data_IF_338093546770
#
_entry.id   IF_338093546770
#
_cell.length_a   1.000
_cell.length_b   1.000
_cell.length_c   1.000
_cell.angle_alpha   90.00
_cell.angle_beta   90.00
_cell.angle_gamma   90.00
#
_symmetry.space_group_name_H-M   'P 1'
#
loop_
_entity.id
_entity.type
_entity.pdbx_description
1 polymer ?
#
# COMPACT_ATOMS: atom_id res chain seq x y z
N UNK A 1 20.84 3.22 -19.65
CA UNK A 1 20.58 2.10 -18.39
C UNK A 1 19.73 3.35 -17.00
N UNK A 2 20.33 4.32 -17.00
CA UNK A 2 20.49 5.29 -15.65
C UNK A 2 19.18 6.16 -16.18
N UNK A 3 18.28 5.90 -17.44
CA UNK A 3 17.22 6.79 -17.40
C UNK A 3 16.17 5.62 -16.99
N UNK A 4 15.97 4.45 -17.13
CA UNK A 4 14.69 3.73 -16.68
C UNK A 4 14.73 3.82 -15.36
N UNK A 5 15.56 4.01 -14.84
CA UNK A 5 15.75 3.61 -12.97
C UNK A 5 15.37 5.00 -12.51
N UNK A 6 15.72 5.90 -13.11
CA UNK A 6 15.46 6.92 -12.89
C UNK A 6 13.94 7.48 -12.79
N UNK A 7 13.28 6.75 -14.08
CA UNK A 7 12.16 7.29 -14.45
C UNK A 7 10.97 6.22 -13.17
N UNK A 8 11.57 4.94 -13.18
CA UNK A 8 10.88 4.42 -12.03
C UNK A 8 10.70 4.95 -10.76
N UNK A 9 11.96 5.76 -10.57
CA UNK A 9 12.26 6.22 -8.90
C UNK A 9 11.07 7.12 -8.74
N UNK A 10 11.09 8.28 -9.96
CA UNK A 10 10.18 9.53 -9.94
C UNK A 10 8.91 9.37 -10.50
N UNK A 11 8.95 8.12 -10.95
CA UNK A 11 7.17 7.93 -11.14
C UNK A 11 6.47 7.49 -9.59
N UNK A 12 7.76 6.53 -9.51
CA UNK A 12 7.38 6.40 -7.69
C UNK A 12 7.15 7.57 -6.85
N UNK A 13 7.91 8.09 -6.86
CA UNK A 13 7.55 9.04 -6.14
C UNK A 13 6.63 10.13 -6.04
N UNK A 14 5.95 10.69 -7.54
CA UNK A 14 4.95 11.38 -7.57
C UNK A 14 3.99 10.65 -7.50
N UNK A 15 3.88 9.07 -7.62
CA UNK A 15 2.54 8.45 -6.98
C UNK A 15 2.09 8.97 -5.64
N UNK A 16 3.39 8.11 -4.76
CA UNK A 16 3.60 8.18 -3.32
C UNK A 16 3.14 9.78 -3.01
N UNK A 17 3.33 10.73 -3.13
CA UNK A 17 3.33 12.23 -2.92
C UNK A 17 1.90 12.28 -2.98
N UNK A 18 1.10 11.73 -4.27
CA UNK A 18 -0.77 12.18 -5.01
C UNK A 18 -1.39 11.29 -4.13
N UNK A 19 -0.82 10.16 -3.85
CA UNK A 19 -1.81 9.28 -3.01
C UNK A 19 -1.48 9.50 -1.44
N UNK A 20 -0.58 9.86 -1.05
CA UNK A 20 -0.32 10.38 0.74
C UNK A 20 -1.02 11.79 1.11
N UNK A 21 -1.22 12.71 -0.20
CA UNK A 21 -2.16 14.24 -0.04
C UNK A 21 -3.64 13.75 -0.02
N UNK A 22 -4.09 12.49 -1.39
CA UNK A 22 -5.90 12.08 -1.15
C UNK A 22 -5.90 11.35 0.10
N UNK A 23 -4.65 10.89 0.93
CA UNK A 23 -5.35 10.01 2.31
C UNK A 23 -5.05 10.82 3.22
N UNK A 24 -4.12 12.22 3.49
CA UNK A 24 -4.27 12.95 4.15
C UNK A 24 -5.60 14.06 3.84
N UNK A 25 -6.33 14.17 3.27
CA UNK A 25 -7.83 15.08 3.01
C UNK A 25 -8.59 13.94 3.41
N UNK A 26 -8.41 12.68 3.11
CA UNK A 26 -9.66 11.85 3.26
C UNK A 26 -9.91 11.81 4.88
N UNK A 27 -8.56 11.83 5.78
CA UNK A 27 -8.37 11.67 7.48
C UNK A 27 -9.14 12.76 7.86
N UNK A 28 -9.23 14.33 6.92
CA UNK A 28 -9.74 15.57 7.80
C UNK A 28 -10.86 15.50 7.02
N UNK A 29 -11.56 14.71 6.06
CA UNK A 29 -12.62 14.74 5.68
C UNK A 29 -13.46 13.96 6.33
N UNK A 30 -14.77 14.38 7.07
CA UNK A 30 -15.79 13.53 7.44
C UNK A 30 -17.04 12.84 6.77
N UNK A 31 -17.05 13.06 5.84
CA UNK A 31 -18.08 13.63 4.86
C UNK A 31 -17.88 12.36 3.24
N UNK A 32 -19.06 12.41 3.00
CA UNK A 32 -19.48 11.14 1.84
C UNK A 32 -18.49 11.21 0.66
N UNK A 33 -17.58 12.92 0.33
CA UNK A 33 -16.66 13.07 -0.36
C UNK A 33 -15.39 12.24 -0.33
N UNK A 34 -15.40 11.84 1.59
CA UNK A 34 -14.68 10.76 1.19
C UNK A 34 -14.80 9.40 0.49
N UNK A 35 -15.69 9.44 0.06
CA UNK A 35 -15.64 7.91 -0.73
C UNK A 35 -15.60 8.10 -2.18
N UNK A 36 -15.38 9.07 -2.93
CA UNK A 36 -14.66 9.32 -3.97
C UNK A 36 -13.30 9.59 -4.26
N UNK A 37 -12.57 10.04 -2.83
CA UNK A 37 -11.20 10.04 -2.68
C UNK A 37 -10.51 8.76 -2.05
N UNK A 38 -10.92 7.57 -1.79
CA UNK A 38 -10.36 6.89 -1.19
C UNK A 38 -9.74 5.95 -2.43
N UNK A 39 -10.27 5.63 -3.62
CA UNK A 39 -10.39 4.37 -4.77
C UNK A 39 -9.08 4.98 -4.96
N UNK A 40 -9.47 6.54 -5.64
CA UNK A 40 -7.87 7.39 -5.72
C UNK A 40 -6.51 7.26 -4.80
N UNK A 41 -6.83 7.40 -4.51
CA UNK A 41 -5.67 7.19 -2.88
C UNK A 41 -4.79 5.71 -2.58
N UNK A 42 -5.99 4.79 -2.69
CA UNK A 42 -5.38 3.43 -2.82
C UNK A 42 -4.66 2.95 -3.82
N UNK A 43 -5.38 3.63 -5.64
CA UNK A 43 -4.36 3.15 -6.16
C UNK A 43 -3.17 3.71 -6.97
N UNK A 44 -3.08 5.08 -6.17
CA UNK A 44 -1.92 5.64 -6.14
C UNK A 44 -0.25 5.12 -5.51
N UNK A 45 -1.12 4.77 -3.99
CA UNK A 45 -0.31 4.19 -3.13
C UNK A 45 0.20 2.79 -3.62
N UNK A 46 -0.54 2.24 -4.07
CA UNK A 46 -0.67 1.00 -4.65
C UNK A 46 0.13 0.96 -5.78
N UNK A 47 0.27 1.65 -7.16
CA UNK A 47 1.04 1.93 -8.17
C UNK A 47 2.39 2.11 -7.80
N UNK A 48 2.89 3.56 -6.30
CA UNK A 48 4.14 4.30 -5.78
C UNK A 48 4.70 2.44 -5.21
N UNK A 49 3.98 1.49 -4.54
CA UNK A 49 4.55 0.51 -4.02
C UNK A 49 4.80 -0.52 -4.96
N UNK A 50 4.10 -0.72 -6.25
CA UNK A 50 4.31 -1.94 -7.59
C UNK A 50 5.77 -1.42 -7.74
N UNK A 51 6.16 0.45 -8.11
CA UNK A 51 7.08 0.81 -8.74
C UNK A 51 8.48 0.34 -7.99
N UNK A 52 8.18 0.58 -6.65
CA UNK A 52 9.44 0.45 -5.59
C UNK A 52 9.78 -0.44 -5.78
N UNK A 53 9.13 -1.88 -5.34
CA UNK A 53 9.23 -2.91 -5.62
C UNK A 53 10.41 -3.26 -6.61
N UNK A 54 9.97 -3.01 -8.01
CA UNK A 54 10.74 -3.30 -9.23
C UNK A 54 11.82 -2.28 -10.13
N UNK A 55 11.55 -1.80 -8.68
CA UNK A 55 12.86 -0.77 -8.84
C UNK A 55 13.60 -1.30 -7.67
N UNK A 56 13.58 -2.27 -6.55
CA UNK A 56 14.22 -3.00 -5.72
C UNK A 56 14.80 -3.82 -6.70
N UNK A 57 13.65 -4.90 -7.50
CA UNK A 57 14.45 -6.09 -8.29
C UNK A 57 15.29 -5.61 -9.37
N UNK A 58 15.29 -4.07 -9.78
CA UNK A 58 16.07 -3.77 -10.95
C UNK A 58 17.10 -3.75 -10.17
N UNK A 59 17.82 -3.05 -9.31
CA UNK A 59 18.98 -2.83 -8.51
C UNK A 59 19.54 -4.14 -8.31
N UNK A 60 18.73 -5.27 -8.10
CA UNK A 60 19.31 -6.81 -7.84
C UNK A 60 19.28 -7.44 -8.94
N UNK A 61 19.09 -7.10 -10.17
CA UNK A 61 18.80 -8.28 -11.02
C UNK A 61 18.38 -7.53 -12.15
N UNK A 62 19.88 -6.63 -12.69
CA UNK A 62 19.41 -5.64 -13.99
C UNK A 62 19.18 -6.26 -15.09
N UNK A 63 19.20 -7.31 -15.67
CA UNK A 63 18.85 -8.06 -16.44
C UNK A 63 17.42 -8.81 -16.39
N UNK A 64 16.23 -8.36 -15.37
CA UNK A 64 15.18 -9.19 -16.31
C UNK A 64 14.04 -8.23 -15.33
N UNK A 65 13.38 -7.15 -15.85
CA UNK A 65 12.41 -6.59 -15.27
C UNK A 65 11.31 -7.70 -15.25
N UNK A 66 10.40 -7.65 -13.86
CA UNK A 66 9.78 -7.77 -13.44
C UNK A 66 8.61 -7.81 -14.20
N UNK A 67 7.68 -8.63 -14.32
CA UNK A 67 5.99 -7.97 -15.69
C UNK A 67 4.89 -8.41 -14.96
N UNK A 68 5.34 -8.60 -13.35
CA UNK A 68 3.79 -8.79 -12.92
C UNK A 68 3.38 -7.91 -11.77
N UNK A 69 2.00 -7.52 -11.75
CA UNK A 69 1.56 -6.43 -10.99
C UNK A 69 1.13 -6.54 -9.78
N UNK A 70 1.50 -8.17 -9.49
CA UNK A 70 1.10 -9.03 -8.31
C UNK A 70 2.24 -8.30 -7.09
N UNK A 71 1.59 -7.21 -6.09
CA UNK A 71 2.80 -7.13 -5.24
C UNK A 71 3.29 -8.04 -3.90
N UNK A 72 2.35 -8.76 -3.90
CA UNK A 72 3.19 -10.37 -3.19
C UNK A 72 3.79 -11.05 -4.19
N UNK A 73 3.95 -11.29 -4.77
CA UNK A 73 4.65 -11.59 -5.70
C UNK A 73 6.11 -11.07 -6.27
N UNK A 74 6.22 -10.10 -6.23
CA UNK A 74 7.25 -8.53 -6.28
C UNK A 74 7.79 -8.83 -5.11
N UNK A 75 7.17 -8.73 -3.90
CA UNK A 75 7.93 -8.85 -2.39
C UNK A 75 8.84 -10.41 -2.60
N UNK A 76 7.62 -10.95 -2.62
CA UNK A 76 8.35 -12.46 -2.16
C UNK A 76 9.46 -13.05 -2.77
N UNK A 77 9.74 -12.38 -4.21
CA UNK A 77 10.58 -12.84 -4.83
C UNK A 77 12.12 -11.92 -5.03
N UNK A 78 12.14 -10.66 -3.88
CA UNK A 78 12.82 -10.03 -3.61
C UNK A 78 14.35 -10.68 -2.28
N UNK A 79 15.34 -10.58 -3.40
CA UNK A 79 16.58 -11.10 -2.35
C UNK A 79 16.37 -10.94 -0.82
N UNK A 80 16.54 -12.14 -0.21
CA UNK A 80 15.81 -12.36 1.17
C UNK A 80 16.44 -11.08 2.16
N UNK A 81 17.54 -10.57 2.19
CA UNK A 81 18.20 -9.73 3.12
C UNK A 81 17.40 -8.27 2.71
N UNK A 82 16.56 -7.79 1.63
CA UNK A 82 15.78 -6.82 1.48
C UNK A 82 14.42 -6.93 1.64
N UNK A 83 13.81 -8.12 1.75
CA UNK A 83 12.59 -8.24 2.53
C UNK A 83 12.56 -8.43 3.67
N UNK A 84 13.55 -8.98 4.35
CA UNK A 84 13.64 -8.59 5.66
C UNK A 84 13.64 -7.66 6.58
N UNK A 85 14.38 -6.64 5.32
CA UNK A 85 14.40 -5.03 5.36
C UNK A 85 12.96 -4.91 6.00
N UNK A 86 12.22 -4.60 4.78
CA UNK A 86 11.00 -4.34 4.82
C UNK A 86 10.41 -4.89 5.64
N UNK A 87 10.21 -6.08 5.98
CA UNK A 87 9.57 -6.47 7.41
C UNK A 87 9.93 -5.91 8.43
N UNK A 88 11.29 -5.80 8.65
CA UNK A 88 11.72 -4.89 10.08
C UNK A 88 10.96 -3.63 10.52
N UNK A 89 10.97 -3.16 8.98
CA UNK A 89 10.62 -1.37 8.60
C UNK A 89 9.11 -1.53 8.66
N UNK A 90 8.43 -2.28 8.34
CA UNK A 90 6.67 -2.44 8.46
C UNK A 90 6.60 -2.88 9.66
N UNK A 91 6.99 -3.42 10.42
CA UNK A 91 6.62 -3.80 12.30
C UNK A 91 7.00 -2.90 12.89
N UNK A 92 8.38 -2.14 12.49
CA UNK A 92 8.67 -0.90 13.30
C UNK A 92 7.47 0.71 12.65
N UNK A 93 6.89 0.10 11.76
CA UNK A 93 6.03 1.37 11.17
C UNK A 93 4.76 1.40 12.24
N UNK A 94 4.36 -0.18 12.13
CA UNK A 94 3.30 -0.63 12.99
C UNK A 94 2.64 -0.39 14.41
N UNK A 95 3.96 -1.08 15.15
CA UNK A 95 4.51 -0.44 16.90
C UNK A 95 4.35 1.35 17.09
N UNK A 96 5.10 2.22 16.15
CA UNK A 96 4.44 3.38 16.09
C UNK A 96 3.21 3.99 15.87
N UNK A 97 2.58 4.14 16.65
CA UNK A 97 1.20 5.05 16.90
C UNK A 97 1.12 5.95 15.80
N UNK A 98 1.15 5.97 14.74
CA UNK A 98 1.62 7.10 13.73
C UNK A 98 0.18 7.84 13.99
N UNK A 99 0.23 9.64 13.94
CA UNK A 99 -0.68 10.43 14.40
C UNK A 99 -0.84 10.52 12.85
N UNK A 100 -0.31 10.13 11.75
CA UNK A 100 -0.48 10.90 10.59
C UNK A 100 -1.35 10.07 9.82
N UNK A 101 -1.78 8.86 9.21
CA UNK A 101 -2.83 8.02 8.44
C UNK A 101 -3.41 7.04 9.60
N UNK A 102 -4.44 7.21 9.68
CA UNK A 102 -5.52 5.81 10.49
C UNK A 102 -5.96 5.77 9.40
N UNK A 103 -5.98 4.09 9.58
CA UNK A 103 -7.04 2.95 9.48
C UNK A 103 -8.38 3.37 8.95
N UNK A 104 -8.99 3.94 7.89
CA UNK A 104 -10.36 4.06 7.25
C UNK A 104 -11.29 2.49 6.91
N UNK A 105 -12.00 2.56 7.50
CA UNK A 105 -12.96 1.57 7.20
C UNK A 105 -14.72 2.33 6.47
N UNK A 106 -15.10 1.96 5.55
CA UNK A 106 -16.16 2.18 4.76
C UNK A 106 -17.08 1.07 5.09
N UNK A 107 -18.34 1.31 5.64
CA UNK A 107 -19.47 0.74 5.53
C UNK A 107 -20.67 1.63 5.06
N UNK A 108 -21.40 0.48 4.44
CA UNK A 108 -22.62 1.11 3.90
C UNK A 108 -24.23 0.58 4.81
N UNK A 109 -23.46 0.44 6.00
CA UNK A 109 -24.27 0.34 6.98
C UNK A 109 -24.70 1.63 7.52
N UNK A 110 -25.94 1.78 7.78
CA UNK A 110 -26.35 3.06 8.03
C UNK A 110 -26.61 3.22 9.80
N UNK A 111 -26.85 1.77 10.27
CA UNK A 111 -26.41 2.08 11.79
C UNK A 111 -24.65 2.01 12.42
N UNK A 112 -24.79 3.32 12.41
CA UNK A 112 -23.48 3.73 13.14
C UNK A 112 -22.99 3.27 14.51
N UNK A 113 -23.92 2.19 15.25
CA UNK A 113 -23.80 1.48 15.97
C UNK A 113 -23.86 0.25 15.72
N UNK A 114 -23.60 -0.12 14.49
CA UNK A 114 -23.70 -1.61 14.59
C UNK A 114 -22.50 -2.59 14.58
N UNK A 115 -22.63 -3.59 15.98
CA UNK A 115 -21.64 -3.93 16.43
C UNK A 115 -20.90 -4.98 15.55
N UNK A 116 -21.58 -5.06 14.68
CA UNK A 116 -20.99 -6.17 13.18
C UNK A 116 -20.07 -5.33 12.61
N UNK A 117 -20.01 -4.21 12.24
CA UNK A 117 -18.73 -3.13 12.18
C UNK A 117 -17.94 -3.01 13.12
N UNK A 118 -18.35 -3.47 14.34
CA UNK A 118 -17.19 -3.12 14.97
C UNK A 118 -16.08 -4.78 15.24
N UNK A 119 -16.77 -5.79 14.86
CA UNK A 119 -16.58 -6.78 14.78
C UNK A 119 -15.84 -7.34 13.50
N UNK A 120 -14.58 -7.11 14.06
CA UNK A 120 -13.36 -7.33 13.46
C UNK A 120 -13.20 -8.33 12.21
N UNK A 121 -13.51 -8.03 11.17
CA UNK A 121 -12.97 -9.26 9.84
C UNK A 121 -11.66 -9.44 9.66
N UNK A 122 -10.78 -7.94 9.38
CA UNK A 122 -9.52 -7.87 9.60
C UNK A 122 -8.97 -6.74 10.68
N UNK A 123 -8.19 -7.49 11.34
CA UNK A 123 -7.34 -6.27 12.08
C UNK A 123 -6.38 -5.96 11.45
N UNK A 124 -6.92 -5.24 10.44
CA UNK A 124 -5.54 -4.58 9.41
C UNK A 124 -4.26 -4.09 9.77
N UNK A 125 -4.15 -3.00 11.33
CA UNK A 125 -3.40 -2.66 11.99
C UNK A 125 -2.79 -4.24 12.52
N UNK A 126 -3.01 -5.35 12.56
CA UNK A 126 -2.19 -6.21 12.97
C UNK A 126 -2.04 -7.43 11.83
N UNK A 127 -2.01 -7.36 11.17
CA UNK A 127 -1.50 -7.94 9.60
C UNK A 127 -0.13 -7.49 9.52
N UNK A 128 0.56 -9.10 8.90
CA UNK A 128 2.16 -9.10 8.60
C UNK A 128 1.75 -8.10 7.19
N UNK A 129 3.19 -7.87 6.92
CA UNK A 129 3.48 -7.02 5.59
C UNK A 129 3.09 -8.08 4.12
N UNK A 130 3.13 -9.50 4.52
CA UNK A 130 2.59 -10.40 3.35
C UNK A 130 0.98 -10.43 3.20
N UNK A 131 0.68 -10.70 4.32
CA UNK A 131 -1.15 -10.55 4.57
C UNK A 131 -1.72 -9.87 4.13
N UNK A 132 -1.25 -8.46 4.56
CA UNK A 132 -1.73 -7.39 3.92
C UNK A 132 -1.62 -7.52 2.03
N UNK A 133 -0.38 -7.56 1.61
CA UNK A 133 0.06 -7.44 0.08
C UNK A 133 -0.99 -8.55 -0.68
N UNK A 134 -1.15 -10.04 0.31
CA UNK A 134 -2.03 -10.87 0.18
C UNK A 134 -3.98 -10.36 -0.22
N UNK A 135 -4.48 -9.59 0.77
CA UNK A 135 -5.34 -8.81 0.78
C UNK A 135 -5.73 -8.19 -0.63
N UNK A 136 -4.34 -7.17 -0.62
CA UNK A 136 -4.23 -6.12 -2.03
C UNK A 136 -4.29 -6.99 -3.37
N UNK A 137 -3.91 -8.09 -3.55
CA UNK A 137 -3.89 -8.54 -4.55
C UNK A 137 -5.21 -9.81 -5.16
N UNK A 138 -6.02 -9.84 -3.96
CA UNK A 138 -7.15 -10.11 -3.91
C UNK A 138 -7.99 -9.05 -4.54
N UNK A 139 -7.80 -7.73 -4.26
CA UNK A 139 -9.00 -6.88 -4.26
C UNK A 139 -8.87 -6.45 -5.75
N UNK A 140 -7.73 -6.92 -6.24
CA UNK A 140 -7.87 -6.66 -8.09
C UNK A 140 -7.73 -7.56 -8.33
N UNK A 141 -8.75 -8.16 -9.20
CA UNK A 141 -8.78 -9.37 -9.95
C UNK A 141 -8.85 -9.10 -11.38
N UNK A 142 -7.79 -10.03 -11.89
CA UNK A 142 -7.37 -10.05 -13.37
C UNK A 142 -8.71 -9.62 -14.45
#
# INVERSE_FOLDING_TARGET
MENNQQQLYLSAIGFYEVGLEIALKIKSLRNDNVLMMISPAAVNLSFSTELFLKLLHYYNTPTKINKTHLLLDLFTTLPLKISKIIREKYEEFKLIKSENLVPVRLSNNTDFNNPNDQIIKYNILNLTVEELLEIHNKSFPE
#
